data_IF_974232424523
#
_entry.id   IF_974232424523
#
_cell.length_a   1.000
_cell.length_b   1.000
_cell.length_c   1.000
_cell.angle_alpha   90.00
_cell.angle_beta   90.00
_cell.angle_gamma   90.00
#
_symmetry.space_group_name_H-M   'P 1'
#
loop_
_entity.id
_entity.type
_entity.pdbx_description
1 polymer ?
#
# COMPACT_ATOMS: atom_id res chain seq x y z
N UNK A 1 29.91 16.27 -29.44
CA UNK A 1 29.68 15.99 -28.11
C UNK A 1 28.14 14.59 -27.82
N UNK A 2 28.17 13.72 -27.63
CA UNK A 2 27.13 13.13 -27.24
C UNK A 2 26.01 14.02 -26.18
N UNK A 3 24.46 13.99 -26.64
CA UNK A 3 23.64 14.79 -25.77
C UNK A 3 23.35 13.19 -24.39
N UNK A 4 23.64 12.88 -23.64
CA UNK A 4 23.42 12.32 -22.40
C UNK A 4 22.02 12.17 -22.32
N UNK A 5 21.04 11.69 -22.53
CA UNK A 5 20.01 11.36 -22.33
C UNK A 5 19.48 11.07 -21.18
N UNK A 6 19.86 11.96 -19.76
CA UNK A 6 19.50 11.88 -18.68
C UNK A 6 17.86 11.95 -18.41
N UNK A 7 17.41 11.32 -17.77
CA UNK A 7 15.51 11.38 -17.41
C UNK A 7 15.88 12.54 -16.23
N UNK A 8 15.05 13.84 -16.49
CA UNK A 8 14.51 14.72 -15.52
C UNK A 8 14.25 14.21 -13.87
N UNK A 9 15.42 14.65 -13.43
CA UNK A 9 15.69 14.98 -11.54
C UNK A 9 13.65 14.80 -11.33
N UNK A 10 12.87 13.89 -11.05
CA UNK A 10 12.00 14.47 -10.47
C UNK A 10 11.64 14.22 -8.78
N UNK A 11 11.50 15.54 -8.51
CA UNK A 11 11.55 15.03 -6.64
C UNK A 11 10.46 14.37 -6.24
N UNK A 12 9.82 13.80 -7.08
CA UNK A 12 8.58 12.49 -6.73
C UNK A 12 9.21 11.47 -6.22
N UNK A 13 8.06 10.21 -5.78
CA UNK A 13 8.52 8.93 -5.64
C UNK A 13 9.27 8.42 -6.63
N UNK A 14 8.41 8.66 -7.68
CA UNK A 14 8.98 7.86 -8.96
C UNK A 14 10.61 8.31 -9.65
N UNK A 15 10.57 10.05 -9.35
CA UNK A 15 12.07 9.90 -9.68
C UNK A 15 12.84 9.35 -8.54
N UNK A 16 12.60 9.49 -7.74
CA UNK A 16 13.70 9.06 -6.32
C UNK A 16 13.42 7.54 -6.49
N UNK A 17 12.83 6.73 -6.93
CA UNK A 17 13.03 5.12 -7.80
C UNK A 17 13.94 5.25 -8.85
N UNK A 18 13.67 5.77 -9.82
CA UNK A 18 14.98 5.83 -10.72
C UNK A 18 15.99 6.49 -10.80
N UNK A 19 15.83 7.10 -10.13
CA UNK A 19 17.30 7.59 -9.77
C UNK A 19 18.40 6.66 -8.82
N UNK A 20 17.52 5.69 -8.47
CA UNK A 20 18.31 4.69 -7.79
C UNK A 20 19.39 3.71 -8.99
N UNK A 21 18.81 4.10 -10.62
CA UNK A 21 19.40 3.08 -11.47
C UNK A 21 19.92 3.86 -12.28
N UNK A 22 20.74 3.53 -12.41
CA UNK A 22 21.88 3.95 -13.63
C UNK A 22 21.45 3.93 -15.13
N UNK A 23 21.11 4.66 -15.99
CA UNK A 23 21.15 4.62 -17.37
C UNK A 23 21.95 4.96 -18.47
N UNK A 24 23.59 5.42 -18.12
CA UNK A 24 24.51 5.78 -19.08
C UNK A 24 24.44 4.78 -20.18
N UNK A 25 24.56 3.68 -20.00
CA UNK A 25 25.14 2.94 -20.84
C UNK A 25 24.21 1.55 -21.79
N UNK A 26 23.36 1.10 -20.84
CA UNK A 26 22.07 0.02 -21.30
C UNK A 26 20.68 0.34 -20.75
N UNK A 27 20.13 1.21 -21.42
CA UNK A 27 18.51 2.09 -20.74
C UNK A 27 17.58 0.19 -20.84
N UNK A 28 17.91 -0.43 -21.82
CA UNK A 28 16.55 -2.13 -21.91
C UNK A 28 17.32 -2.73 -20.28
N UNK A 29 18.79 -3.26 -20.07
CA UNK A 29 19.40 -3.56 -19.24
C UNK A 29 18.84 -3.30 -17.66
N UNK A 30 18.52 -1.86 -17.65
CA UNK A 30 17.89 -1.44 -16.51
C UNK A 30 16.77 -1.07 -16.22
N UNK A 31 15.81 -0.98 -17.30
CA UNK A 31 14.73 -1.29 -17.63
C UNK A 31 14.07 -2.86 -16.58
N UNK A 32 15.17 -3.89 -17.72
CA UNK A 32 14.87 -5.51 -16.80
C UNK A 32 15.25 -5.45 -15.44
N UNK A 33 16.16 -4.46 -15.08
CA UNK A 33 16.61 -4.63 -13.71
C UNK A 33 15.39 -4.27 -12.78
N UNK A 34 15.39 -3.15 -12.98
CA UNK A 34 14.00 -2.28 -12.64
C UNK A 34 12.30 -3.55 -12.37
N UNK A 35 12.27 -3.87 -14.00
CA UNK A 35 10.74 -5.20 -13.89
C UNK A 35 11.41 -6.11 -12.64
N UNK A 36 12.33 -6.61 -13.14
CA UNK A 36 13.01 -7.74 -11.75
C UNK A 36 12.58 -7.43 -10.47
N UNK A 37 12.76 -6.60 -10.31
CA UNK A 37 12.69 -5.69 -8.69
C UNK A 37 11.41 -5.63 -8.69
N UNK A 38 10.16 -5.29 -9.53
CA UNK A 38 9.12 -4.36 -9.24
C UNK A 38 8.13 -5.72 -9.05
N UNK A 39 8.49 -7.02 -10.07
CA UNK A 39 8.06 -8.31 -10.04
C UNK A 39 8.65 -9.46 -8.38
N UNK A 40 9.42 -8.82 -7.85
CA UNK A 40 9.36 -9.50 -6.45
C UNK A 40 8.27 -8.90 -5.74
N UNK A 41 8.25 -6.94 -5.53
CA UNK A 41 7.42 -6.55 -4.93
C UNK A 41 5.88 -6.75 -5.52
N UNK A 42 5.67 -7.55 -6.27
CA UNK A 42 3.95 -8.00 -6.80
C UNK A 42 4.08 -9.40 -5.82
N UNK A 43 5.18 -9.83 -6.13
CA UNK A 43 4.66 -11.43 -5.55
C UNK A 43 4.99 -11.25 -3.63
N UNK A 44 5.52 -10.35 -4.10
CA UNK A 44 5.23 -10.18 -1.89
C UNK A 44 3.93 -9.81 -1.52
N UNK A 45 3.14 -8.70 -2.46
CA UNK A 45 1.70 -8.13 -2.33
C UNK A 45 0.75 -9.72 -2.62
N UNK A 46 0.70 -10.93 -3.36
CA UNK A 46 0.19 -11.67 -3.79
C UNK A 46 -0.08 -12.83 -2.31
N UNK A 47 1.50 -12.48 -1.85
CA UNK A 47 1.80 -13.79 -0.46
C UNK A 47 1.19 -12.85 0.24
N UNK A 48 0.75 -11.47 0.60
CA UNK A 48 0.32 -10.94 2.05
C UNK A 48 -1.16 -11.14 1.40
N UNK A 49 -1.62 -10.98 -0.04
CA UNK A 49 -3.24 -10.91 0.09
C UNK A 49 -3.91 -12.79 0.11
N UNK A 50 -2.92 -14.10 -0.24
CA UNK A 50 -3.30 -15.12 0.60
C UNK A 50 -3.61 -14.95 1.67
N UNK A 51 -2.16 -14.74 2.98
CA UNK A 51 -2.18 -14.35 4.50
C UNK A 51 -3.20 -13.66 4.99
N UNK A 52 -3.63 -12.62 4.32
CA UNK A 52 -4.69 -11.53 4.64
C UNK A 52 -6.39 -12.67 4.39
N UNK A 53 -6.34 -13.06 3.73
CA UNK A 53 -7.51 -14.07 3.88
C UNK A 53 -7.79 -15.08 4.36
N UNK A 54 -6.70 -15.57 4.92
CA UNK A 54 -6.32 -16.99 6.14
C UNK A 54 -6.82 -16.01 7.46
N UNK A 55 -6.42 -14.59 7.45
CA UNK A 55 -6.52 -14.16 8.65
C UNK A 55 -7.72 -13.41 8.99
N UNK A 56 -8.40 -12.55 7.75
CA UNK A 56 -9.41 -12.29 8.06
C UNK A 56 -10.51 -13.27 8.13
N UNK A 57 -11.69 -12.42 8.83
CA UNK A 57 -13.25 -13.40 9.29
C UNK A 57 -13.35 -13.98 8.22
N UNK A 58 -13.99 -15.52 8.38
CA UNK A 58 -14.64 -15.79 6.53
C UNK A 58 -15.89 -15.14 6.18
N UNK A 59 -16.56 -14.98 6.75
CA UNK A 59 -17.83 -14.00 6.14
C UNK A 59 -17.15 -12.77 5.70
N UNK A 60 -16.07 -11.91 5.53
CA UNK A 60 -15.19 -11.30 4.48
C UNK A 60 -15.44 -11.53 3.30
N UNK A 61 -15.72 -12.60 2.78
CA UNK A 61 -15.45 -12.49 0.96
C UNK A 61 -16.91 -12.03 0.68
N UNK A 62 -18.17 -12.88 1.75
CA UNK A 62 -19.43 -13.03 1.46
C UNK A 62 -19.57 -11.41 1.69
N UNK A 63 -19.58 -11.10 2.91
CA UNK A 63 -19.38 -9.30 2.71
C UNK A 63 -19.21 -8.27 1.70
N UNK A 64 -18.22 -8.65 1.00
CA UNK A 64 -17.88 -8.04 0.02
C UNK A 64 -18.09 -8.62 -0.99
N UNK A 65 -18.93 -9.88 -1.39
CA UNK A 65 -19.70 -9.99 -2.82
C UNK A 65 -20.94 -8.75 -2.54
N UNK A 66 -21.96 -8.95 -0.91
CA UNK A 66 -23.11 -8.49 -0.36
C UNK A 66 -22.87 -6.66 -1.22
N UNK A 67 -21.75 -6.15 -1.18
CA UNK A 67 -21.59 -4.79 -1.70
C UNK A 67 -21.41 -4.03 -2.67
N UNK A 68 -20.79 -5.25 -3.73
CA UNK A 68 -20.74 -5.47 -4.78
C UNK A 68 -21.03 -3.89 -6.16
N UNK A 69 -20.27 -3.42 -6.71
CA UNK A 69 -20.57 -2.39 -7.71
C UNK A 69 -20.57 -0.94 -6.37
N UNK A 70 -20.88 -1.23 -5.57
CA UNK A 70 -20.69 0.40 -4.47
C UNK A 70 -19.29 1.05 -4.36
N UNK A 71 -19.65 2.33 -3.72
CA UNK A 71 -17.96 2.21 -3.05
C UNK A 71 -17.46 1.71 -2.26
N UNK A 72 -18.44 1.47 -0.97
CA UNK A 72 -17.59 0.53 -0.10
C UNK A 72 -17.20 -0.69 -0.31
N UNK A 73 -17.32 -1.40 -1.73
CA UNK A 73 -16.60 -2.22 -1.69
C UNK A 73 -15.16 -1.95 -2.33
N UNK A 74 -14.88 -0.32 -3.18
CA UNK A 74 -13.91 -0.17 -3.67
C UNK A 74 -13.05 -0.09 -1.90
N UNK A 75 -13.31 0.44 -1.33
CA UNK A 75 -12.92 0.47 0.32
C UNK A 75 -12.45 -0.61 0.95
N UNK A 76 -13.35 -1.58 0.74
CA UNK A 76 -12.85 -2.89 1.31
C UNK A 76 -11.91 -4.08 0.66
N UNK A 77 -11.96 -3.54 -0.91
CA UNK A 77 -10.22 -3.88 -1.18
C UNK A 77 -9.17 -2.80 -0.76
N UNK A 78 -8.87 -2.07 -0.74
CA UNK A 78 -7.94 -1.31 -0.41
C UNK A 78 -7.44 -1.65 0.66
N UNK A 79 -8.88 -1.69 2.16
CA UNK A 79 -8.63 -2.07 3.47
C UNK A 79 -7.58 -3.36 3.46
N UNK A 80 -8.15 -4.50 2.38
CA UNK A 80 -7.47 -5.71 2.33
C UNK A 80 -5.76 -5.37 1.53
N UNK A 81 -6.01 -4.53 0.76
CA UNK A 81 -4.84 -4.35 0.38
C UNK A 81 -3.60 -3.98 0.85
N UNK A 82 -3.84 -2.70 2.06
CA UNK A 82 -3.28 -2.48 3.07
C UNK A 82 -2.87 -3.55 3.89
N UNK A 83 -3.81 -4.34 4.89
CA UNK A 83 -3.69 -5.53 5.13
C UNK A 83 -2.46 -6.27 4.42
N UNK A 84 -2.63 -6.95 3.37
CA UNK A 84 -1.48 -7.89 2.30
C UNK A 84 -0.61 -7.01 2.50
N UNK A 85 -0.31 -5.55 2.37
CA UNK A 85 1.24 -4.82 1.93
C UNK A 85 1.68 -4.99 3.90
N UNK A 86 1.05 -4.51 4.30
CA UNK A 86 1.42 -4.33 5.94
C UNK A 86 2.07 -5.92 6.49
N UNK A 87 1.45 -6.81 5.82
CA UNK A 87 2.01 -8.30 6.54
C UNK A 87 2.99 -8.87 5.57
N UNK A 88 3.04 -8.45 4.51
CA UNK A 88 4.39 -9.03 3.67
C UNK A 88 5.20 -8.02 2.34
N UNK A 89 4.37 -6.81 1.60
CA UNK A 89 4.97 -6.19 1.09
C UNK A 89 6.41 -5.17 1.64
N UNK A 90 5.69 -4.39 1.97
CA UNK A 90 6.43 -3.54 3.05
C UNK A 90 7.34 -4.10 4.25
N UNK A 91 7.25 -4.77 5.12
CA UNK A 91 7.84 -5.20 6.07
C UNK A 91 9.20 -6.02 5.13
N UNK A 92 8.94 -6.89 3.99
CA UNK A 92 10.21 -7.41 3.12
C UNK A 92 10.80 -6.34 2.59
N UNK A 93 10.20 -5.27 1.93
CA UNK A 93 10.69 -4.11 1.07
C UNK A 93 12.02 -3.30 2.09
N UNK A 94 11.34 -3.64 3.53
CA UNK A 94 12.32 -2.38 4.76
C UNK A 94 13.32 -3.59 5.09
N UNK A 95 13.37 -4.83 5.33
CA UNK A 95 14.08 -5.60 5.75
C UNK A 95 15.20 -5.46 4.73
N UNK A 96 14.80 -5.74 3.59
CA UNK A 96 16.25 -6.02 2.52
C UNK A 96 16.36 -4.75 2.03
N UNK A 97 16.06 -3.58 2.88
CA UNK A 97 16.56 -2.22 2.45
C UNK A 97 16.06 -1.83 1.00
N UNK A 98 15.35 -2.58 0.24
CA UNK A 98 15.08 -2.12 -1.10
C UNK A 98 14.12 -0.98 -1.63
N UNK A 99 15.49 -0.07 -1.01
CA UNK A 99 14.85 1.34 -1.68
C UNK A 99 14.46 2.46 -2.65
N UNK A 100 14.72 1.50 -3.68
CA UNK A 100 13.96 1.75 -5.04
C UNK A 100 13.05 1.51 -5.14
N UNK A 101 12.25 0.03 -4.70
CA UNK A 101 11.36 -0.68 -4.82
C UNK A 101 10.38 0.19 -3.47
N UNK A 102 10.74 0.46 -2.50
CA UNK A 102 10.06 1.43 -1.43
C UNK A 102 9.70 3.11 -1.98
N UNK A 103 10.20 3.87 -2.85
CA UNK A 103 10.05 4.77 -3.46
C UNK A 103 8.95 4.67 -4.74
N UNK A 104 9.08 3.18 -5.30
CA UNK A 104 8.00 2.84 -6.49
C UNK A 104 6.92 2.38 -5.94
N UNK A 105 6.59 1.79 -4.81
CA UNK A 105 5.61 1.05 -3.97
C UNK A 105 4.84 2.68 -3.61
N UNK A 106 5.40 3.57 -3.03
CA UNK A 106 5.31 5.64 -2.80
C UNK A 106 4.99 6.01 -4.08
N UNK A 107 5.37 5.60 -4.80
CA UNK A 107 4.73 6.28 -6.51
C UNK A 107 3.51 5.82 -7.14
N UNK A 108 3.19 4.49 -6.74
CA UNK A 108 1.98 3.72 -6.78
C UNK A 108 0.80 4.26 -6.11
N UNK A 109 1.16 4.53 -4.83
CA UNK A 109 0.31 4.72 -3.96
C UNK A 109 -0.44 5.77 -4.07
N UNK A 110 -1.77 5.70 -4.26
CA UNK A 110 -2.88 6.39 -4.54
C UNK A 110 -3.94 5.96 -4.58
N UNK A 111 -5.09 6.91 -5.65
CA UNK A 111 -6.44 6.86 -5.01
C UNK A 111 -7.24 6.46 -3.86
N UNK A 112 -8.07 5.18 -3.02
CA UNK A 112 -8.20 5.14 -1.89
C UNK A 112 -7.26 4.83 -1.03
N UNK A 113 -6.41 3.77 -1.01
CA UNK A 113 -5.12 3.45 -0.66
C UNK A 113 -4.48 5.02 0.06
N UNK A 114 -3.84 5.63 -0.54
CA UNK A 114 -3.88 7.00 -0.27
C UNK A 114 -4.62 7.81 0.74
N UNK A 115 -5.94 8.17 0.13
CA UNK A 115 -7.12 8.60 1.33
C UNK A 115 -7.23 8.12 2.39
N UNK A 116 -7.18 7.02 2.57
CA UNK A 116 -7.52 6.15 3.71
C UNK A 116 -6.45 6.47 4.88
N UNK A 117 -4.97 6.16 4.17
CA UNK A 117 -3.90 5.71 5.07
C UNK A 117 -2.97 6.69 4.79
N UNK A 118 -3.60 8.32 5.13
CA UNK A 118 -1.92 9.41 5.00
C UNK A 118 -0.96 9.23 5.68
N UNK A 119 -1.40 8.74 7.04
CA UNK A 119 -0.27 8.47 7.96
C UNK A 119 1.56 8.29 6.91
N UNK A 120 0.93 7.19 6.46
CA UNK A 120 2.15 5.99 5.65
C UNK A 120 2.75 7.18 4.27
N UNK A 121 2.12 8.24 3.86
CA UNK A 121 2.43 9.28 3.22
C UNK A 121 3.66 10.13 3.88
N UNK A 122 3.27 10.51 5.26
CA UNK A 122 3.60 11.69 5.99
C UNK A 122 5.00 11.16 6.79
N UNK A 123 5.03 9.63 7.07
CA UNK A 123 6.53 8.92 7.78
C UNK A 123 7.51 8.87 6.13
N UNK A 124 6.71 8.58 5.28
CA UNK A 124 7.50 8.52 4.07
C UNK A 124 8.31 9.33 3.23
N UNK A 125 7.51 10.47 3.53
CA UNK A 125 7.97 12.02 3.48
C UNK A 125 9.12 12.51 4.46
N UNK A 126 8.98 12.66 5.92
CA UNK A 126 9.57 12.36 6.87
C UNK A 126 11.34 11.65 6.95
N UNK A 127 10.94 10.21 6.18
CA UNK A 127 12.09 9.65 5.85
C UNK A 127 13.04 10.20 4.53
N UNK A 128 12.25 10.64 3.40
CA UNK A 128 13.13 11.14 2.29
C UNK A 128 13.69 12.67 2.68
N UNK A 129 13.58 13.33 3.79
CA UNK A 129 13.66 14.59 4.28
C UNK A 129 14.74 14.08 5.65
N UNK A 130 15.02 12.78 6.06
CA UNK A 130 16.16 12.44 7.08
C UNK A 130 17.51 12.90 6.31
N UNK A 131 18.14 12.48 7.05
CA UNK A 131 19.65 12.93 7.20
C UNK A 131 20.17 11.13 7.45
N UNK A 132 19.82 10.54 8.38
CA UNK A 132 20.20 9.43 9.22
C UNK A 132 19.78 8.02 7.73
N UNK A 133 18.50 8.39 6.91
CA UNK A 133 18.01 7.49 6.44
C UNK A 133 16.90 5.95 6.69
N UNK A 134 16.91 6.87 8.55
CA UNK A 134 16.18 5.37 9.13
C UNK A 134 15.02 5.40 8.87
N UNK A 135 14.19 3.94 8.50
CA UNK A 135 13.04 3.09 8.16
C UNK A 135 12.10 3.07 9.42
N UNK A 136 12.85 3.23 10.61
CA UNK A 136 12.17 3.20 11.60
C UNK A 136 10.72 3.81 12.00
N UNK A 137 10.86 4.77 11.32
CA UNK A 137 9.16 5.51 11.67
C UNK A 137 7.82 4.84 10.72
N UNK A 138 8.66 4.73 9.07
CA UNK A 138 8.15 4.09 8.17
C UNK A 138 7.54 2.52 9.05
N UNK A 139 8.30 1.62 9.71
CA UNK A 139 8.17 0.33 9.90
C UNK A 139 7.15 0.28 10.71
N UNK A 140 7.18 1.59 11.79
CA UNK A 140 5.78 1.87 12.96
C UNK A 140 4.44 1.98 12.35
N UNK A 141 4.49 2.76 11.81
CA UNK A 141 3.62 3.04 11.14
C UNK A 141 2.86 1.94 10.18
N UNK A 142 3.57 1.49 9.96
CA UNK A 142 3.26 -0.23 8.66
C UNK A 142 2.88 -0.74 10.19
N UNK A 143 3.76 -1.56 11.30
CA UNK A 143 2.85 -2.21 12.26
C UNK A 143 1.36 -1.25 12.76
N UNK A 144 1.56 -0.18 12.92
CA UNK A 144 0.20 0.24 13.55
C UNK A 144 -1.12 -0.04 12.49
N UNK A 145 -0.64 0.20 11.16
CA UNK A 145 -1.66 0.07 9.81
C UNK A 145 -2.35 -1.37 10.38
N UNK A 146 -1.31 -2.15 10.66
CA UNK A 146 -1.91 -3.25 10.21
C UNK A 146 -2.36 -3.94 11.23
N UNK A 147 -2.42 -3.10 12.48
CA UNK A 147 -3.76 -3.40 13.68
C UNK A 147 -4.90 -2.92 13.28
N UNK A 148 -4.96 -1.76 12.77
CA UNK A 148 -5.87 -0.58 12.26
C UNK A 148 -6.86 -1.18 11.70
N UNK A 149 -6.12 -1.48 10.16
CA UNK A 149 -7.01 -1.81 9.18
C UNK A 149 -7.59 -3.57 9.40
N UNK A 150 -6.92 -4.24 10.15
CA UNK A 150 -7.46 -5.61 10.95
C UNK A 150 -8.41 -5.34 11.48
N UNK A 151 -8.43 -4.47 12.86
CA UNK A 151 -9.94 -3.67 13.22
C UNK A 151 -10.82 -3.52 12.42
N UNK A 152 -11.03 -2.59 11.32
CA UNK A 152 -11.70 -1.99 10.62
C UNK A 152 -11.98 -2.98 9.65
N UNK A 153 -11.52 -4.19 9.49
CA UNK A 153 -11.89 -4.98 8.61
C UNK A 153 -12.86 -6.02 9.15
N UNK A 154 -13.29 -6.17 10.86
CA UNK A 154 -13.90 -6.86 11.57
C UNK A 154 -14.81 -6.21 12.07
N UNK A 155 -14.67 -5.23 11.96
CA UNK A 155 -16.30 -3.91 12.23
C UNK A 155 -16.84 -4.17 11.26
N UNK A 156 -16.18 -4.17 9.22
CA UNK A 156 -17.22 -4.31 8.58
C UNK A 156 -17.95 -5.52 8.47
N UNK A 157 -16.93 -6.31 8.98
CA UNK A 157 -17.98 -7.67 9.30
C UNK A 157 -18.90 -7.60 10.05
N UNK A 158 -18.54 -7.36 11.27
CA UNK A 158 -19.91 -7.16 12.19
C UNK A 158 -20.96 -6.37 11.62
N UNK A 159 -20.37 -5.40 11.20
CA UNK A 159 -21.77 -4.62 10.64
C UNK A 159 -22.57 -5.37 9.61
N UNK A 160 -21.94 -5.87 9.03
CA UNK A 160 -22.68 -6.98 7.83
C UNK A 160 -23.68 -8.26 9.03
N UNK A 161 -23.05 -8.74 9.76
CA UNK A 161 -23.87 -9.35 10.65
C UNK A 161 -24.85 -9.08 11.40
N UNK A 162 -25.19 -7.95 12.09
CA UNK A 162 -25.80 -7.04 12.71
C UNK A 162 -26.53 -6.06 11.69
N UNK A 163 -26.39 -5.69 10.26
CA UNK A 163 -27.27 -4.73 10.21
C UNK A 163 -28.49 -5.63 8.62
N UNK A 164 -29.32 -4.73 8.67
CA UNK A 164 -30.79 -5.74 7.49
C UNK A 164 -29.82 -5.41 6.25
N UNK A 165 -30.25 -5.76 5.25
CA UNK A 165 -29.60 -5.75 3.66
C UNK A 165 -29.89 -4.27 3.69
N UNK A 166 -31.39 -3.71 3.89
CA UNK A 166 -31.45 -1.93 3.76
C UNK A 166 -30.27 -0.92 4.43
N UNK A 167 -30.05 -1.37 5.57
CA UNK A 167 -29.31 -0.57 6.15
C UNK A 167 -27.58 -0.44 6.15
N UNK A 168 -26.89 -1.52 5.48
CA UNK A 168 -26.05 -2.24 5.57
C UNK A 168 -25.19 -1.38 4.81
N UNK A 169 -25.09 -0.69 3.67
CA UNK A 169 -24.46 -0.06 2.62
C UNK A 169 -24.04 1.13 3.32
N UNK A 170 -25.31 1.51 3.86
CA UNK A 170 -24.82 3.13 4.83
C UNK A 170 -24.90 2.72 5.77
N UNK A 171 -23.95 2.36 6.74
CA UNK A 171 -23.56 1.77 7.85
C UNK A 171 -22.01 1.59 7.60
N UNK A 172 -21.66 0.98 6.45
CA UNK A 172 -20.31 0.75 6.10
C UNK A 172 -19.73 1.79 5.26
N UNK A 173 -20.90 2.54 4.56
CA UNK A 173 -19.89 3.92 4.17
C UNK A 173 -19.95 4.53 5.12
N UNK A 174 -20.95 5.20 5.83
CA UNK A 174 -20.68 6.14 7.51
C UNK A 174 -19.18 5.26 8.07
N UNK A 175 -19.02 4.31 8.49
CA UNK A 175 -17.68 3.58 8.71
C UNK A 175 -16.80 4.19 8.20
N UNK A 176 -16.51 3.75 6.87
CA UNK A 176 -14.83 3.95 5.86
C UNK A 176 -14.79 5.52 6.03
N UNK A 177 -16.03 6.34 5.95
CA UNK A 177 -15.31 7.88 6.06
C UNK A 177 -14.70 8.13 7.16
N UNK A 178 -14.81 7.33 8.42
CA UNK A 178 -14.36 7.52 9.92
C UNK A 178 -12.61 6.43 10.19
N UNK A 179 -12.13 5.71 9.05
CA UNK A 179 -11.59 4.70 9.21
C UNK A 179 -10.19 5.07 8.82
N UNK A 180 -10.07 6.37 8.10
CA UNK A 180 -8.87 7.17 8.26
C UNK A 180 -7.56 6.75 9.52
N UNK A 181 -6.31 6.46 8.78
CA UNK A 181 -5.49 6.39 9.73
C UNK A 181 -4.25 7.51 9.40
N UNK A 182 -4.63 8.47 10.54
CA UNK A 182 -3.55 10.22 10.38
C UNK A 182 -2.52 9.81 11.28
N UNK A 183 -1.49 10.46 11.22
CA UNK A 183 -0.20 10.47 12.11
C UNK A 183 -0.58 10.63 13.68
#
# INVERSE_FOLDING_TARGET
MAVSGGWKEYENSMGRALSSYSFKDSPAEILEEMTNNEIEAVVLHEIGEYQCGERLNPLWNEMVMSIAGTKSELYARAIRDHIADAISTLPQLIATQNTPSIHFYMANFSGIRREIFPALLDVYKQWCSSDNGSLTPVKTCIDRGLEHWVSIANEMVNIYNNSSEYERIDRLEAMINLAKLET
#
